data_IF_442102865462
#
_entry.id   IF_442102865462
#
_cell.length_a   1.000
_cell.length_b   1.000
_cell.length_c   1.000
_cell.angle_alpha   90.00
_cell.angle_beta   90.00
_cell.angle_gamma   90.00
#
_symmetry.space_group_name_H-M   'P 1'
#
loop_
_entity.id
_entity.type
_entity.pdbx_description
1 polymer ?
#
# COMPACT_ATOMS: atom_id res chain seq x y z
N UNK A 1 -19.00 9.84 -20.13
CA UNK A 1 -18.63 8.39 -19.07
C UNK A 1 -19.25 7.50 -19.87
N UNK A 2 -17.88 6.11 -19.43
CA UNK A 2 -17.95 5.28 -20.36
C UNK A 2 -18.61 5.19 -21.51
N UNK A 3 -17.77 5.75 -22.46
CA UNK A 3 -17.60 5.73 -24.02
C UNK A 3 -17.26 4.73 -24.17
N UNK A 4 -16.18 3.86 -23.94
CA UNK A 4 -16.20 2.39 -24.75
C UNK A 4 -16.51 1.09 -23.18
N UNK A 5 -17.31 1.57 -22.09
CA UNK A 5 -17.45 0.62 -20.95
C UNK A 5 -18.15 -0.78 -22.01
N UNK A 6 -17.38 -1.50 -21.34
CA UNK A 6 -17.97 -3.11 -21.42
C UNK A 6 -17.52 -3.51 -23.26
N UNK A 7 -16.85 -2.55 -23.78
CA UNK A 7 -16.32 -3.36 -25.14
C UNK A 7 -15.58 -3.94 -24.58
N UNK A 8 -15.66 -5.33 -24.32
CA UNK A 8 -15.27 -6.37 -24.25
C UNK A 8 -14.43 -7.35 -25.55
N UNK A 9 -14.76 -6.93 -26.53
CA UNK A 9 -13.82 -7.49 -27.89
C UNK A 9 -12.88 -6.13 -28.28
N UNK A 10 -12.72 -5.07 -27.22
CA UNK A 10 -11.55 -3.87 -27.90
C UNK A 10 -10.44 -4.36 -27.46
N UNK A 11 -9.33 -4.74 -28.23
CA UNK A 11 -8.03 -5.48 -27.87
C UNK A 11 -6.86 -4.32 -27.87
N UNK A 12 -7.22 -3.37 -28.61
CA UNK A 12 -6.19 -2.00 -28.71
C UNK A 12 -7.28 -0.69 -29.39
N UNK A 13 -7.03 0.46 -28.47
CA UNK A 13 -6.99 1.74 -29.06
C UNK A 13 -5.97 2.78 -29.25
N UNK A 14 -5.73 3.54 -29.96
CA UNK A 14 -5.12 4.92 -30.32
C UNK A 14 -6.02 6.05 -30.06
N UNK A 15 -5.56 6.72 -29.00
CA UNK A 15 -6.20 8.07 -28.70
C UNK A 15 -5.70 9.08 -29.47
N UNK A 16 -6.21 10.28 -29.65
CA UNK A 16 -5.81 11.40 -30.52
C UNK A 16 -4.92 12.33 -29.55
N UNK A 17 -3.72 12.51 -30.08
CA UNK A 17 -2.44 13.66 -29.50
C UNK A 17 -3.58 14.92 -28.92
N UNK A 18 -4.38 15.15 -29.11
CA UNK A 18 -5.33 16.10 -28.72
C UNK A 18 -6.11 15.90 -27.24
N UNK A 19 -6.01 14.86 -27.00
CA UNK A 19 -6.95 13.93 -26.05
C UNK A 19 -6.03 14.82 -24.28
N UNK A 20 -7.24 15.68 -23.72
CA UNK A 20 -6.88 15.83 -22.43
C UNK A 20 -7.33 15.69 -21.26
N UNK A 21 -8.21 15.02 -21.40
CA UNK A 21 -9.35 14.68 -20.48
C UNK A 21 -10.13 13.08 -20.49
N UNK A 22 -9.78 11.88 -19.81
CA UNK A 22 -10.20 10.61 -19.97
C UNK A 22 -11.41 10.82 -18.65
N UNK A 23 -12.83 10.39 -19.19
CA UNK A 23 -14.16 10.29 -18.40
C UNK A 23 -14.17 9.20 -17.49
N UNK A 24 -14.94 9.55 -16.70
CA UNK A 24 -15.46 8.58 -15.53
C UNK A 24 -15.61 6.88 -16.32
N UNK A 25 -14.94 5.72 -16.27
CA UNK A 25 -14.96 4.17 -16.77
C UNK A 25 -14.89 4.44 -18.14
N UNK A 26 -13.90 5.58 -18.83
CA UNK A 26 -13.84 5.52 -20.57
C UNK A 26 -14.06 4.21 -21.26
N UNK A 27 -13.18 3.47 -20.33
CA UNK A 27 -12.78 1.86 -21.00
C UNK A 27 -12.57 0.75 -19.65
N UNK A 28 -13.43 1.22 -18.91
CA UNK A 28 -14.14 0.21 -18.06
C UNK A 28 -14.59 -0.81 -18.93
N UNK A 29 -14.50 -2.21 -17.81
CA UNK A 29 -14.67 -3.63 -18.74
C UNK A 29 -14.45 -3.98 -19.38
N UNK A 30 -13.37 -3.40 -20.58
CA UNK A 30 -12.66 -3.57 -21.78
C UNK A 30 -11.72 -4.92 -21.70
N UNK A 31 -12.64 -6.02 -21.45
CA UNK A 31 -11.64 -7.35 -20.47
C UNK A 31 -10.84 -7.91 -21.65
N UNK A 32 -10.83 -7.10 -22.81
CA UNK A 32 -9.69 -7.85 -23.81
C UNK A 32 -8.83 -7.15 -24.48
N UNK A 33 -8.75 -5.50 -23.71
CA UNK A 33 -8.04 -4.58 -23.75
C UNK A 33 -6.59 -5.00 -23.61
N UNK A 34 -5.63 -5.09 -24.25
CA UNK A 34 -4.29 -5.36 -23.87
C UNK A 34 -3.15 -4.89 -23.94
N UNK A 35 -3.15 -3.27 -24.33
CA UNK A 35 -2.42 -2.57 -24.16
C UNK A 35 -3.41 -0.89 -24.74
N UNK A 36 -2.45 0.08 -23.93
CA UNK A 36 -3.22 1.47 -24.61
C UNK A 36 -2.43 2.37 -24.79
N UNK A 37 -1.88 3.26 -25.47
CA UNK A 37 -1.17 4.47 -25.52
C UNK A 37 -1.67 5.76 -25.10
N UNK A 38 -1.56 6.36 -24.17
CA UNK A 38 -1.44 7.71 -23.23
C UNK A 38 -1.38 8.86 -24.18
N UNK A 39 -1.85 9.61 -24.98
CA UNK A 39 -1.08 10.81 -25.47
C UNK A 39 -0.35 11.93 -24.30
N UNK A 40 0.46 12.43 -24.35
CA UNK A 40 1.48 13.30 -23.33
C UNK A 40 0.56 14.74 -23.46
N UNK A 41 -0.46 14.72 -24.22
CA UNK A 41 -1.90 16.01 -23.51
C UNK A 41 -2.32 15.55 -22.41
N UNK A 42 -2.86 14.37 -21.48
CA UNK A 42 -3.91 13.76 -21.23
C UNK A 42 -2.93 14.18 -19.35
N UNK A 43 -3.67 14.98 -18.40
CA UNK A 43 -3.97 16.14 -17.99
C UNK A 43 -4.41 14.92 -16.24
N UNK A 44 -6.01 14.20 -17.45
CA UNK A 44 -6.66 13.80 -16.40
C UNK A 44 -7.42 12.18 -16.42
N UNK A 45 -7.11 11.36 -16.09
CA UNK A 45 -7.72 10.21 -15.98
C UNK A 45 -8.46 9.56 -14.91
N UNK A 46 -9.68 9.80 -15.45
CA UNK A 46 -10.84 9.49 -14.36
C UNK A 46 -11.49 8.12 -13.47
N UNK A 47 -12.85 8.37 -12.94
CA UNK A 47 -12.96 7.35 -11.27
C UNK A 47 -13.05 6.10 -12.82
N UNK A 48 -12.22 5.14 -12.24
CA UNK A 48 -12.20 3.53 -13.14
C UNK A 48 -12.34 3.85 -14.43
N UNK A 49 -11.48 4.77 -14.89
CA UNK A 49 -11.50 4.68 -16.33
C UNK A 49 -10.86 3.13 -16.90
N UNK A 50 -10.22 2.56 -16.75
CA UNK A 50 -9.29 1.07 -17.10
C UNK A 50 -9.87 -0.01 -15.86
N UNK A 51 -11.04 0.54 -15.35
CA UNK A 51 -11.81 -0.57 -14.09
C UNK A 51 -11.90 -2.04 -14.93
N UNK A 52 -11.15 -3.43 -13.97
CA UNK A 52 -11.55 -4.06 -14.76
C UNK A 52 -11.20 -4.88 -16.30
N UNK A 53 -10.16 -3.82 -16.97
CA UNK A 53 -9.57 -4.15 -18.00
C UNK A 53 -8.57 -5.80 -18.08
N UNK A 54 -9.13 -6.47 -17.69
CA UNK A 54 -8.65 -8.05 -17.22
C UNK A 54 -7.01 -8.30 -18.06
N UNK A 55 -6.94 -8.05 -19.52
CA UNK A 55 -6.54 -8.59 -20.26
C UNK A 55 -5.12 -7.11 -20.26
N UNK A 56 -5.12 -5.92 -20.01
CA UNK A 56 -4.30 -4.89 -19.91
C UNK A 56 -2.59 -5.50 -18.90
N UNK A 57 -1.69 -5.43 -19.77
CA UNK A 57 -0.54 -5.82 -19.33
C UNK A 57 0.36 -4.87 -18.90
N UNK A 58 0.56 -3.79 -19.43
CA UNK A 58 1.60 -2.89 -19.02
C UNK A 58 0.72 -1.13 -19.18
N UNK A 59 1.35 -0.04 -18.62
CA UNK A 59 0.72 1.22 -18.94
C UNK A 59 1.95 2.15 -18.82
N UNK A 60 2.08 3.05 -19.55
CA UNK A 60 2.72 4.13 -19.42
C UNK A 60 1.78 5.53 -18.91
N UNK A 61 2.08 6.13 -18.02
CA UNK A 61 1.41 7.52 -17.75
C UNK A 61 1.79 8.41 -18.18
N UNK A 62 1.20 8.97 -18.87
CA UNK A 62 1.89 10.41 -19.34
C UNK A 62 2.39 11.48 -18.37
N UNK A 63 3.26 12.48 -19.05
CA UNK A 63 4.12 13.53 -18.02
C UNK A 63 3.55 14.57 -17.61
N UNK A 64 2.38 14.87 -18.39
CA UNK A 64 1.34 15.63 -17.75
C UNK A 64 0.56 15.66 -16.72
N UNK A 65 0.17 14.34 -16.38
CA UNK A 65 -0.60 13.46 -15.85
C UNK A 65 -0.23 14.21 -13.81
N UNK A 66 -0.68 14.66 -12.93
CA UNK A 66 -0.31 15.19 -11.83
C UNK A 66 -1.69 13.92 -10.88
N UNK A 67 -2.03 13.72 -11.40
CA UNK A 67 -3.18 12.95 -9.91
C UNK A 67 -4.05 11.88 -11.15
N UNK A 68 -3.87 10.54 -9.97
CA UNK A 68 -4.79 9.18 -10.99
C UNK A 68 -6.04 9.23 -10.13
N UNK A 69 -7.25 8.81 -10.63
CA UNK A 69 -8.26 8.84 -10.67
C UNK A 69 -8.88 7.33 -9.53
N UNK A 70 -10.25 7.98 -8.76
CA UNK A 70 -10.09 6.60 -7.97
C UNK A 70 -10.23 5.38 -8.97
N UNK A 71 -10.07 4.29 -8.57
CA UNK A 71 -10.31 2.80 -9.04
C UNK A 71 -9.38 3.41 -10.48
N UNK A 72 -8.68 3.90 -10.98
CA UNK A 72 -8.32 4.25 -11.98
C UNK A 72 -8.18 2.75 -13.06
N UNK A 73 -7.05 1.83 -12.41
CA UNK A 73 -7.04 0.88 -12.79
C UNK A 73 -7.39 -0.35 -11.69
N UNK A 74 -8.43 -0.20 -11.19
CA UNK A 74 -9.16 -1.49 -10.15
C UNK A 74 -9.09 -2.55 -11.19
N UNK A 75 -8.67 -3.59 -10.48
CA UNK A 75 -9.10 -5.40 -10.75
C UNK A 75 -8.44 -5.21 -12.38
N UNK A 76 -7.34 -4.68 -12.87
CA UNK A 76 -6.49 -4.96 -13.77
C UNK A 76 -5.47 -5.96 -13.71
N UNK A 77 -6.14 -7.54 -13.64
CA UNK A 77 -5.66 -9.10 -12.89
C UNK A 77 -4.25 -9.03 -13.61
N UNK A 78 -3.86 -8.70 -15.13
CA UNK A 78 -2.57 -9.51 -15.54
C UNK A 78 -1.80 -8.04 -16.05
N UNK A 79 -2.09 -6.94 -15.12
CA UNK A 79 -1.12 -5.60 -15.02
C UNK A 79 0.19 -6.20 -14.49
N UNK A 80 1.30 -5.72 -14.83
CA UNK A 80 2.52 -6.58 -14.42
C UNK A 80 3.24 -5.28 -14.25
N UNK A 81 3.12 -4.00 -14.91
CA UNK A 81 4.10 -3.07 -14.84
C UNK A 81 3.16 -2.04 -15.06
N UNK A 82 3.72 -0.95 -14.30
CA UNK A 82 3.10 0.57 -14.48
C UNK A 82 4.52 1.88 -14.29
N UNK A 83 4.19 2.93 -15.44
CA UNK A 83 5.76 3.84 -15.06
C UNK A 83 4.79 4.82 -15.11
N UNK A 84 5.20 5.45 -13.75
CA UNK A 84 4.69 6.77 -13.34
C UNK A 84 5.34 7.68 -13.69
N UNK A 85 4.79 9.10 -14.01
CA UNK A 85 5.68 10.29 -14.41
C UNK A 85 5.96 10.70 -13.28
N UNK A 86 7.05 11.82 -13.64
CA UNK A 86 7.31 12.50 -11.95
C UNK A 86 6.75 13.88 -11.84
N UNK A 87 6.03 14.07 -12.48
CA UNK A 87 4.71 15.07 -12.33
C UNK A 87 3.53 14.31 -11.20
N UNK A 88 3.53 13.15 -10.78
CA UNK A 88 2.22 12.92 -10.01
C UNK A 88 2.30 12.96 -9.01
N UNK A 89 1.72 13.64 -8.01
CA UNK A 89 1.28 14.08 -7.01
C UNK A 89 0.82 12.77 -5.88
N UNK A 90 -0.49 12.65 -6.49
CA UNK A 90 -1.21 11.82 -6.07
C UNK A 90 -1.73 10.18 -6.80
N UNK A 91 -1.48 9.07 -6.17
CA UNK A 91 -1.92 8.04 -6.58
C UNK A 91 -3.63 8.20 -6.04
N UNK A 92 -4.89 7.66 -6.46
CA UNK A 92 -6.12 7.68 -5.96
C UNK A 92 -6.12 7.04 -5.35
N UNK A 93 -7.71 7.02 -4.49
CA UNK A 93 -8.34 5.32 -3.26
C UNK A 93 -8.43 4.57 -4.67
N UNK A 94 -7.75 3.06 -3.93
CA UNK A 94 -8.13 1.77 -4.57
C UNK A 94 -7.58 2.12 -6.49
N UNK A 95 -6.64 2.83 -6.55
CA UNK A 95 -6.40 2.98 -8.10
C UNK A 95 -6.47 2.05 -8.74
N UNK A 96 -5.25 0.90 -7.94
CA UNK A 96 -4.42 -0.48 -8.39
C UNK A 96 -5.16 -1.88 -7.42
N UNK A 97 -6.04 -1.55 -6.82
CA UNK A 97 -6.48 -2.82 -6.26
C UNK A 97 -7.17 -3.73 -6.81
N UNK A 98 -6.28 -4.95 -5.92
CA UNK A 98 -6.66 -6.31 -7.09
C UNK A 98 -5.54 -6.30 -8.46
N UNK A 99 -4.87 -5.32 -8.38
CA UNK A 99 -4.09 -5.90 -9.69
C UNK A 99 -2.85 -6.94 -9.60
N UNK A 100 -3.43 -8.28 -9.41
CA UNK A 100 -2.71 -9.06 -9.07
C UNK A 100 -1.11 -9.80 -9.09
N UNK A 101 -1.05 -9.53 -10.95
CA UNK A 101 -0.30 -9.40 -11.75
C UNK A 101 1.03 -8.59 -11.41
N UNK A 102 1.02 -7.61 -10.69
CA UNK A 102 1.83 -6.39 -11.00
C UNK A 102 2.64 -6.54 -9.43
N UNK A 103 4.36 -6.93 -10.17
CA UNK A 103 5.26 -6.94 -9.38
C UNK A 103 6.30 -6.00 -8.63
N UNK A 104 6.38 -5.21 -9.57
CA UNK A 104 7.54 -4.12 -8.88
C UNK A 104 6.47 -2.75 -9.85
N UNK A 105 7.01 -1.59 -9.36
CA UNK A 105 6.91 -0.37 -9.59
C UNK A 105 8.54 0.90 -8.92
N UNK A 106 8.13 1.72 -9.67
CA UNK A 106 8.98 2.96 -8.94
C UNK A 106 8.02 3.92 -8.93
N UNK A 107 7.64 4.73 -7.49
CA UNK A 107 7.16 6.26 -7.55
C UNK A 107 7.94 6.97 -7.33
N UNK A 108 7.28 8.04 -7.62
CA UNK A 108 8.06 9.18 -8.18
C UNK A 108 8.44 10.07 -6.96
N UNK A 109 9.41 11.27 -6.93
CA UNK A 109 9.73 11.90 -5.73
C UNK A 109 8.69 12.81 -6.28
N UNK A 110 8.10 12.84 -6.53
CA UNK A 110 6.57 14.22 -6.32
C UNK A 110 5.32 13.68 -5.74
N UNK A 111 5.53 12.66 -5.37
CA UNK A 111 4.24 11.42 -4.74
C UNK A 111 4.39 12.05 -3.51
N UNK A 112 3.17 12.99 -3.07
CA UNK A 112 2.47 13.47 -1.71
C UNK A 112 1.50 12.16 -1.09
N UNK A 113 0.93 11.91 -1.95
CA UNK A 113 -0.35 11.28 -1.11
C UNK A 113 -0.42 9.78 -1.80
N UNK A 114 -0.48 9.00 -1.15
CA UNK A 114 -1.32 7.62 -1.42
C UNK A 114 -2.53 7.59 -0.60
N UNK A 115 -3.64 6.98 -1.86
CA UNK A 115 -4.85 7.21 -1.28
C UNK A 115 -4.93 5.95 -0.66
N UNK A 116 -6.26 5.51 -0.18
CA UNK A 116 -6.69 4.64 0.37
C UNK A 116 -6.76 3.04 -0.32
N UNK A 117 -6.38 1.73 -0.03
CA UNK A 117 -6.07 0.89 -0.81
C UNK A 117 -5.48 0.61 -2.40
N UNK A 118 -5.19 1.61 -2.34
CA UNK A 118 -4.25 1.91 -3.75
C UNK A 118 -3.80 0.87 -4.25
N UNK A 119 -3.18 -0.18 -3.46
CA UNK A 119 -2.54 -1.37 -4.05
C UNK A 119 -3.03 -2.49 -3.06
N UNK A 120 -4.04 -2.49 -2.65
CA UNK A 120 -4.79 -3.74 -1.82
C UNK A 120 -4.88 -4.94 -2.42
N UNK A 121 -4.83 -5.70 -2.11
CA UNK A 121 -4.52 -6.97 -3.02
C UNK A 121 -3.55 -7.30 -4.34
N UNK A 122 -2.27 -6.88 -4.29
CA UNK A 122 -1.62 -6.85 -5.33
C UNK A 122 -0.51 -7.78 -4.83
N UNK A 123 -1.20 -8.53 -5.03
CA UNK A 123 -0.28 -10.00 -4.41
C UNK A 123 0.62 -10.63 -5.08
N UNK A 124 1.28 -10.19 -6.08
CA UNK A 124 2.49 -10.32 -6.35
C UNK A 124 3.55 -9.31 -6.34
N UNK A 125 3.33 -8.22 -5.79
CA UNK A 125 4.07 -7.28 -5.07
C UNK A 125 5.35 -7.15 -4.89
N UNK A 126 6.86 -7.44 -4.77
CA UNK A 126 7.38 -8.29 -3.99
C UNK A 126 8.67 -6.97 -3.40
N UNK A 127 8.45 -5.61 -3.54
CA UNK A 127 8.97 -4.75 -3.07
C UNK A 127 8.45 -3.01 -3.76
N UNK A 128 8.60 -2.50 -2.43
CA UNK A 128 8.23 -1.29 -2.64
C UNK A 128 9.27 -0.01 -1.64
N UNK A 129 9.50 0.61 -2.72
CA UNK A 129 10.22 1.78 -1.89
C UNK A 129 9.56 3.45 -2.09
N UNK A 130 9.24 3.90 -0.79
CA UNK A 130 8.24 5.22 -0.84
C UNK A 130 9.50 6.22 -0.89
N UNK A 131 8.80 7.06 -1.53
CA UNK A 131 9.19 8.40 -2.04
C UNK A 131 9.70 9.37 -0.84
N UNK A 132 10.87 9.98 -0.81
CA UNK A 132 10.88 11.12 0.62
C UNK A 132 9.68 12.33 0.53
N UNK A 133 9.35 12.44 -0.31
CA UNK A 133 8.32 13.04 -0.71
C UNK A 133 6.85 12.91 0.36
N UNK A 134 6.70 11.63 0.50
CA UNK A 134 5.32 10.65 1.30
C UNK A 134 5.49 11.03 2.77
N UNK A 135 4.18 11.91 2.81
CA UNK A 135 4.30 12.20 4.42
C UNK A 135 3.32 11.32 5.25
N UNK A 136 2.19 10.67 3.85
CA UNK A 136 0.93 9.55 4.57
C UNK A 136 1.05 8.36 3.78
N UNK A 137 0.31 7.43 4.70
CA UNK A 137 -0.30 5.93 3.76
C UNK A 137 -1.40 5.79 3.94
N UNK A 138 -2.22 6.10 2.78
CA UNK A 138 -3.70 5.43 3.03
C UNK A 138 -3.87 4.18 3.89
N UNK A 139 -5.20 4.05 4.58
CA UNK A 139 -5.58 2.70 4.99
C UNK A 139 -5.44 2.00 3.89
N UNK A 140 -5.13 0.35 4.08
CA UNK A 140 -5.23 -0.33 3.86
C UNK A 140 -4.24 -0.41 2.38
N UNK A 141 -3.37 0.42 2.55
CA UNK A 141 -2.71 1.05 1.17
C UNK A 141 -1.99 -0.66 0.30
N UNK A 142 -1.39 -1.21 0.89
CA UNK A 142 -0.66 -2.28 1.21
C UNK A 142 -1.32 -3.89 1.65
N UNK A 143 -2.54 -3.53 1.93
CA UNK A 143 -3.09 -4.60 2.25
C UNK A 143 -3.26 -6.20 1.86
N UNK A 144 -3.02 -6.85 1.93
CA UNK A 144 -2.97 -8.36 1.30
C UNK A 144 -1.70 -8.42 0.01
N UNK A 145 -1.06 -7.48 0.42
CA UNK A 145 0.48 -7.29 -0.58
C UNK A 145 1.20 -8.95 -0.48
N UNK A 146 0.77 -10.38 -0.34
CA UNK A 146 1.20 -11.25 0.39
C UNK A 146 2.81 -11.53 -0.15
N UNK A 147 3.81 -11.34 -1.43
CA UNK A 147 4.36 -11.17 -1.81
C UNK A 147 5.32 -10.46 -1.27
N UNK A 148 4.85 -9.61 -1.05
CA UNK A 148 5.69 -8.30 -0.36
C UNK A 148 6.27 -8.61 0.60
N UNK A 149 8.01 -8.64 0.33
CA UNK A 149 8.98 -9.02 1.43
C UNK A 149 9.80 -7.80 1.72
N UNK A 150 9.85 -6.84 1.53
CA UNK A 150 10.40 -5.72 1.85
C UNK A 150 9.78 -4.58 1.28
N UNK A 151 9.64 -3.45 2.45
CA UNK A 151 9.02 -2.04 2.34
C UNK A 151 10.37 -0.77 2.95
N UNK A 152 11.10 -0.03 1.79
CA UNK A 152 11.48 0.82 2.67
C UNK A 152 11.05 2.17 2.95
N UNK A 153 10.28 3.00 4.31
CA UNK A 153 9.69 3.56 4.98
C UNK A 153 10.42 5.01 4.19
N UNK A 154 10.12 6.21 3.65
CA UNK A 154 11.01 7.89 3.89
C UNK A 154 11.41 8.56 5.03
N UNK A 155 11.92 8.74 5.37
CA UNK A 155 11.99 9.92 6.52
C UNK A 155 11.15 11.04 6.54
N UNK A 156 10.45 10.53 5.75
CA UNK A 156 8.83 12.01 6.38
C UNK A 156 7.54 11.50 6.24
N UNK A 157 8.16 10.40 6.21
CA UNK A 157 6.56 9.28 6.38
C UNK A 157 6.58 9.83 8.42
N UNK A 158 5.43 10.57 8.44
CA UNK A 158 4.48 10.62 10.04
C UNK A 158 3.25 10.18 10.23
N UNK A 159 2.98 9.39 9.37
CA UNK A 159 1.36 8.39 9.57
C UNK A 159 1.39 7.24 8.43
N UNK A 160 0.76 6.47 9.51
CA UNK A 160 0.47 4.65 8.72
C UNK A 160 -1.02 4.51 9.09
N UNK A 161 -1.34 4.78 7.68
CA UNK A 161 -3.26 4.06 7.81
C UNK A 161 -3.41 2.73 8.81
N UNK A 162 -4.67 2.37 9.41
CA UNK A 162 -5.05 1.23 9.22
C UNK A 162 -4.66 0.48 8.71
N UNK A 163 -4.53 -0.97 9.12
CA UNK A 163 -4.23 -2.05 7.60
C UNK A 163 -3.49 -1.53 6.47
N UNK A 164 -2.69 -0.54 6.63
CA UNK A 164 -2.13 -0.26 5.96
C UNK A 164 -0.82 -1.49 5.39
N UNK A 165 -0.30 -2.03 6.06
CA UNK A 165 0.70 -3.38 5.79
C UNK A 165 -0.48 -4.68 6.13
N UNK A 166 -1.14 -4.88 6.50
CA UNK A 166 -1.98 -6.62 7.46
C UNK A 166 -2.19 -6.86 6.07
N UNK A 167 -1.53 -8.19 6.36
CA UNK A 167 -1.67 -9.78 5.56
C UNK A 167 -0.57 -9.74 4.47
N UNK A 168 0.31 -8.99 4.80
CA UNK A 168 1.44 -8.97 4.17
C UNK A 168 2.50 -10.23 4.59
N UNK A 169 1.90 -11.16 3.99
CA UNK A 169 2.37 -12.46 4.77
C UNK A 169 4.34 -12.73 4.25
N UNK A 170 4.59 -12.64 3.66
CA UNK A 170 6.00 -12.72 3.75
C UNK A 170 7.01 -11.89 3.64
N UNK A 171 6.23 -10.01 4.49
CA UNK A 171 7.24 -9.85 5.11
C UNK A 171 8.51 -9.74 6.03
N UNK A 172 9.62 -9.75 5.92
CA UNK A 172 10.26 -10.32 6.85
C UNK A 172 10.93 -8.88 7.83
N UNK A 173 11.25 -7.97 7.51
CA UNK A 173 11.34 -6.94 8.71
C UNK A 173 10.98 -6.00 8.29
N UNK A 174 10.31 -5.16 9.15
CA UNK A 174 10.45 -3.30 8.97
C UNK A 174 11.63 -2.52 9.94
N UNK A 175 11.94 -1.57 9.51
CA UNK A 175 12.79 -0.74 10.07
C UNK A 175 11.20 0.68 9.71
N UNK A 176 11.28 1.06 11.03
CA UNK A 176 10.53 2.32 11.04
C UNK A 176 11.51 3.70 10.64
N UNK A 177 10.87 5.09 10.64
CA UNK A 177 11.45 6.43 10.32
C UNK A 177 11.56 6.97 11.49
N UNK A 178 12.33 7.63 11.71
CA UNK A 178 12.45 8.30 13.01
C UNK A 178 11.20 9.97 13.25
N UNK A 179 10.33 9.73 11.99
CA UNK A 179 9.18 11.08 12.20
C UNK A 179 7.98 10.03 12.08
N UNK A 180 8.05 9.07 12.21
CA UNK A 180 6.80 8.11 12.92
C UNK A 180 6.67 8.02 14.62
N UNK A 181 5.39 8.57 14.52
CA UNK A 181 5.03 8.72 16.49
C UNK A 181 4.40 7.75 16.57
N UNK A 182 3.21 7.49 15.52
CA UNK A 182 2.14 5.86 16.25
C UNK A 182 2.51 5.18 14.77
N UNK A 183 2.11 4.07 15.54
CA UNK A 183 1.70 3.03 14.34
C UNK A 183 0.22 2.83 14.42
N UNK A 184 -0.70 2.74 13.30
CA UNK A 184 -1.99 2.79 13.27
C UNK A 184 -2.16 1.34 13.50
N UNK A 185 -4.18 1.00 13.74
CA UNK A 185 -4.80 0.19 14.06
C UNK A 185 -4.54 -0.93 13.02
N UNK A 186 -4.28 -2.38 13.19
CA UNK A 186 -3.68 -3.40 12.52
C UNK A 186 -2.63 -3.37 11.27
N UNK A 187 -1.95 -2.49 11.54
CA UNK A 187 -0.74 -1.64 10.57
C UNK A 187 -0.11 -2.92 10.16
N UNK A 188 0.64 -3.73 10.73
CA UNK A 188 1.36 -5.19 10.23
C UNK A 188 0.26 -6.27 10.86
N UNK A 189 -1.15 -6.34 10.69
CA UNK A 189 -1.83 -7.74 11.37
C UNK A 189 -1.43 -8.58 10.22
N UNK A 190 -1.18 -9.79 10.98
CA UNK A 190 -0.82 -11.17 10.09
C UNK A 190 0.39 -10.63 8.91
N UNK A 191 0.98 -10.30 9.53
CA UNK A 191 2.74 -10.19 8.90
C UNK A 191 3.33 -12.15 9.12
N UNK A 192 2.78 -12.91 9.02
CA UNK A 192 3.36 -14.21 9.49
C UNK A 192 4.60 -14.14 9.29
N UNK A 193 5.45 -13.83 8.59
CA UNK A 193 6.83 -14.01 8.02
C UNK A 193 7.79 -13.26 8.60
N UNK A 194 7.25 -12.01 9.56
CA UNK A 194 7.65 -11.13 10.55
C UNK A 194 8.87 -11.40 11.12
N UNK A 195 9.80 -11.40 11.42
CA UNK A 195 10.50 -12.11 12.01
C UNK A 195 11.72 -10.81 12.76
N UNK A 196 11.21 -9.93 12.54
CA UNK A 196 12.09 -8.33 13.48
C UNK A 196 11.34 -6.81 12.86
N UNK A 197 11.01 -6.31 14.08
CA UNK A 197 10.99 -5.00 13.84
C UNK A 197 11.53 -4.15 14.35
N UNK A 198 11.80 -2.45 14.06
CA UNK A 198 12.47 -1.38 14.91
C UNK A 198 11.82 -0.61 14.67
N UNK A 199 11.51 -0.11 16.06
CA UNK A 199 10.17 0.80 16.36
C UNK A 199 11.27 2.16 16.13
N UNK A 200 10.76 3.12 16.13
CA UNK A 200 12.01 4.39 16.03
C UNK A 200 11.64 5.10 17.96
N UNK A 201 12.40 5.79 17.77
CA UNK A 201 12.67 6.57 19.58
C UNK A 201 11.86 7.50 19.40
N UNK A 202 10.67 7.87 18.43
CA UNK A 202 9.83 8.87 18.50
C UNK A 202 8.36 8.24 18.48
N UNK A 203 8.39 6.91 18.69
CA UNK A 203 6.84 6.13 18.65
C UNK A 203 6.63 6.26 20.04
N UNK A 204 5.28 6.52 20.05
CA UNK A 204 4.56 7.27 21.25
C UNK A 204 3.00 6.03 21.91
N UNK A 205 2.94 5.07 20.81
CA UNK A 205 1.69 4.47 20.44
C UNK A 205 1.67 3.52 19.76
N UNK A 206 1.44 2.27 20.00
CA UNK A 206 1.41 1.15 18.99
C UNK A 206 -0.33 0.71 18.87
N UNK A 207 -0.91 1.08 18.19
CA UNK A 207 -2.14 1.42 18.08
C UNK A 207 -2.90 -0.26 18.21
N UNK A 208 -3.97 -0.94 18.45
CA UNK A 208 -4.41 -1.54 18.32
C UNK A 208 -4.38 -2.97 17.37
N UNK A 209 -4.48 -3.88 17.56
CA UNK A 209 -3.78 -4.91 17.25
C UNK A 209 -2.67 -4.64 16.22
N UNK A 210 -1.62 -3.54 16.55
CA UNK A 210 -0.61 -3.00 15.36
C UNK A 210 0.19 -4.01 14.66
N UNK A 211 0.40 -5.39 15.74
CA UNK A 211 1.38 -6.14 15.05
C UNK A 211 0.74 -7.49 15.47
N UNK A 212 -0.73 -7.73 15.62
CA UNK A 212 -1.34 -9.19 15.66
C UNK A 212 -0.75 -9.92 15.14
N UNK A 213 -0.78 -11.86 15.42
CA UNK A 213 -0.63 -12.80 14.62
C UNK A 213 0.60 -12.21 13.69
N UNK A 214 1.70 -11.95 13.94
CA UNK A 214 2.79 -12.08 13.50
C UNK A 214 3.85 -12.78 14.38
N UNK A 215 3.39 -14.26 13.76
CA UNK A 215 3.68 -15.67 14.43
C UNK A 215 5.15 -16.14 13.93
N UNK A 216 5.96 -15.39 13.48
CA UNK A 216 7.12 -15.63 13.16
C UNK A 216 8.19 -14.29 14.30
N UNK A 217 8.03 -13.43 14.93
CA UNK A 217 8.32 -12.73 15.91
C UNK A 217 8.68 -13.12 17.11
N UNK A 218 10.30 -13.02 17.09
CA UNK A 218 10.85 -13.83 18.23
C UNK A 218 11.32 -13.09 19.35
N UNK A 219 11.43 -11.31 18.70
CA UNK A 219 12.02 -10.41 20.11
C UNK A 219 11.49 -9.07 19.80
N UNK A 220 10.99 -8.65 20.72
CA UNK A 220 10.92 -7.35 20.48
C UNK A 220 11.65 -5.70 21.49
N UNK A 221 12.21 -4.90 21.03
CA UNK A 221 12.45 -3.90 21.92
C UNK A 221 11.59 -2.57 21.96
N UNK A 222 11.12 -2.67 22.70
CA UNK A 222 10.17 -1.14 23.13
C UNK A 222 10.72 0.24 22.96
N UNK A 223 10.53 1.14 22.30
CA UNK A 223 11.67 2.33 22.24
C UNK A 223 10.90 3.64 23.67
N UNK A 224 12.04 4.18 24.49
CA UNK A 224 11.93 4.60 25.40
C UNK A 224 10.70 6.09 25.42
N UNK A 225 10.39 6.47 24.23
CA UNK A 225 9.18 7.08 23.87
C UNK A 225 7.89 6.60 23.95
N UNK A 226 7.87 5.20 24.13
CA UNK A 226 6.56 4.77 24.26
C UNK A 226 5.88 4.89 25.62
N UNK A 227 4.27 5.12 25.52
CA UNK A 227 4.05 5.58 26.60
C UNK A 227 2.29 4.61 26.50
N UNK A 228 1.69 3.95 25.48
CA UNK A 228 1.06 3.28 25.15
C UNK A 228 0.85 2.21 24.10
N UNK A 229 0.52 0.44 24.62
CA UNK A 229 0.42 -0.32 23.50
C UNK A 229 -1.21 -0.29 23.70
N UNK A 230 -1.64 -0.51 22.29
CA UNK A 230 -3.00 -0.83 22.26
C UNK A 230 -3.43 -2.45 22.51
N UNK A 231 -5.29 -2.57 22.66
CA UNK A 231 -5.43 -3.91 22.25
C UNK A 231 -5.03 -4.87 21.73
N UNK A 232 -4.60 -5.82 22.22
CA UNK A 232 -4.53 -7.12 21.21
C UNK A 232 -3.24 -6.70 20.45
N UNK A 233 -2.09 -5.64 20.86
CA UNK A 233 -1.29 -5.04 20.12
C UNK A 233 0.12 -6.40 19.92
N UNK A 234 0.63 -7.29 20.20
CA UNK A 234 0.98 -8.52 20.11
C UNK A 234 0.36 -9.75 20.12
N UNK A 235 -0.94 -9.19 19.97
CA UNK A 235 -2.08 -10.80 20.21
C UNK A 235 -1.23 -11.89 19.12
N UNK A 236 -1.02 -13.05 19.36
CA UNK A 236 -1.07 -14.29 18.73
C UNK A 236 0.34 -14.40 18.14
N UNK A 237 1.61 -13.31 18.64
CA UNK A 237 3.04 -13.42 18.23
C UNK A 237 3.50 -14.94 19.05
N UNK A 238 3.51 -15.86 18.40
CA UNK A 238 3.37 -17.06 19.00
C UNK A 238 4.78 -17.86 19.33
N UNK A 239 6.05 -16.88 18.13
CA UNK A 239 6.98 -17.12 18.57
C UNK A 239 7.53 -16.34 19.68
N UNK A 240 7.44 -15.33 20.07
CA UNK A 240 7.87 -13.87 20.62
C UNK A 240 8.30 -14.60 21.96
N UNK A 241 9.37 -14.65 22.08
CA UNK A 241 10.27 -15.42 23.43
C UNK A 241 10.97 -14.19 24.86
N UNK A 242 10.88 -12.61 24.04
CA UNK A 242 11.32 -11.59 24.61
C UNK A 242 10.34 -10.53 24.65
N UNK A 243 10.58 -9.58 25.57
CA UNK A 243 9.96 -8.09 25.42
C UNK A 243 10.87 -7.44 26.28
N UNK A 244 11.48 -6.30 25.86
CA UNK A 244 12.07 -5.01 26.30
C UNK A 244 10.91 -3.99 26.81
N UNK A 245 10.40 -3.83 27.63
CA UNK A 245 9.28 -2.80 28.10
C UNK A 245 10.15 -1.54 28.80
N UNK A 246 9.97 0.00 28.41
CA UNK A 246 10.54 1.19 28.57
C UNK A 246 9.83 1.72 30.14
N UNK A 247 10.46 2.07 30.46
CA UNK A 247 10.08 2.62 32.14
C UNK A 247 9.01 4.03 31.89
N UNK A 248 8.78 4.35 30.26
CA UNK A 248 7.88 5.22 30.02
C UNK A 248 6.58 4.83 29.90
N UNK A 249 6.38 3.45 29.54
CA UNK A 249 4.90 2.75 29.43
C UNK A 249 4.07 2.65 30.76
N UNK A 250 2.98 3.52 30.25
CA UNK A 250 1.74 3.98 31.12
C UNK A 250 0.76 2.91 31.02
N UNK A 251 0.57 2.88 29.83
CA UNK A 251 -1.17 1.51 29.43
C UNK A 251 -0.39 0.48 28.48
N UNK A 252 -0.63 -1.04 29.38
CA UNK A 252 -0.85 -2.13 28.60
C UNK A 252 -2.20 -2.35 27.96
N UNK A 253 -2.35 -2.28 26.85
CA UNK A 253 -4.24 -2.56 26.45
C UNK A 253 -4.78 -4.04 26.58
N UNK A 254 -6.06 -4.04 26.73
CA UNK A 254 -6.43 -5.97 26.85
C UNK A 254 -5.93 -6.37 25.88
N UNK A 255 -5.63 -7.83 26.17
CA UNK A 255 -4.97 -8.63 25.46
C UNK A 255 -3.83 -8.49 24.37
N UNK A 256 -3.29 -7.37 25.04
CA UNK A 256 -1.64 -7.10 24.09
C UNK A 256 -0.53 -8.05 24.26
N UNK A 257 -0.72 -9.19 24.54
CA UNK A 257 0.09 -10.49 24.37
C UNK A 257 -0.51 -12.35 24.47
N UNK A 258 -2.27 -11.87 24.81
CA UNK A 258 -2.55 -13.04 24.53
C UNK A 258 -2.06 -13.82 23.52
N UNK A 259 -1.73 -15.15 23.80
CA UNK A 259 -1.95 -16.23 22.94
C UNK A 259 -0.36 -16.41 22.45
N UNK A 260 0.62 -15.38 22.93
CA UNK A 260 1.75 -15.38 22.66
C UNK A 260 2.56 -16.70 23.80
N UNK A 261 2.75 -18.03 22.89
CA UNK A 261 2.78 -18.88 23.69
C UNK A 261 4.15 -19.57 24.19
N UNK A 262 5.18 -18.05 23.33
CA UNK A 262 6.39 -18.86 23.51
C UNK A 262 7.43 -17.84 24.86
N UNK A 263 6.22 -16.67 24.82
CA UNK A 263 6.62 -15.55 26.32
C UNK A 263 6.85 -16.80 27.26
#
# INVERSE_FOLDING_TARGET
>A
AGAFCMCSSLTSVVLPDSLTHMGKQAFGECSSLTSVVLPDSLTQIGIGAFFQCTSLTSVVLPDSLTQLGIGAFSECSSLTSVVFPDSLTLIGVQAFIECTSLTSFVLPDSLTQLGDGAFLRCSSLTSVVLPNSLTQIGQQAFQDCTSLTSVVFPDSLTQLGECAFAGCSSLMSVVFPDSLTQLGKAAFCECTSLTSVVFPDSLTLIGEQGVIECTSLTSVVLPDSLTQLGDGAFEGCTSLTSVVFPDSLALIGQQAFQDCTSL
#
